data_IF_404236870137
#
_entry.id   IF_404236870137
#
_cell.length_a   1.000
_cell.length_b   1.000
_cell.length_c   1.000
_cell.angle_alpha   90.00
_cell.angle_beta   90.00
_cell.angle_gamma   90.00
#
_symmetry.space_group_name_H-M   'P 1'
#
loop_
_entity.id
_entity.type
_entity.pdbx_description
1 polymer ?
#
# COMPACT_ATOMS: atom_id res chain seq x y z
N UNK A 1 -7.08 12.53 -23.04
CA UNK A 1 -8.18 12.13 -22.81
C UNK A 1 -8.41 11.54 -21.10
N UNK A 2 -8.51 12.33 -20.58
CA UNK A 2 -8.81 11.92 -19.18
C UNK A 2 -8.14 10.47 -18.13
N UNK A 3 -8.83 9.55 -18.75
CA UNK A 3 -8.50 7.78 -18.84
C UNK A 3 -7.75 7.62 -18.60
N UNK A 4 -6.77 8.25 -19.67
CA UNK A 4 -5.47 7.50 -19.22
C UNK A 4 -4.53 7.74 -18.19
N UNK A 5 -4.86 9.23 -17.77
CA UNK A 5 -4.39 9.90 -16.65
C UNK A 5 -4.39 9.24 -15.44
N UNK A 6 -5.54 8.66 -15.51
CA UNK A 6 -6.77 8.20 -14.46
C UNK A 6 -5.64 6.74 -14.15
N UNK A 7 -5.91 6.17 -14.89
CA UNK A 7 -5.14 4.55 -14.96
C UNK A 7 -3.60 4.60 -14.53
N UNK A 8 -3.15 5.81 -15.03
CA UNK A 8 -1.37 6.12 -14.42
C UNK A 8 -1.49 6.65 -12.94
N UNK A 9 -2.89 6.83 -12.32
CA UNK A 9 -2.13 7.51 -11.18
C UNK A 9 -2.65 6.35 -10.23
N UNK A 10 -1.83 6.44 -9.03
CA UNK A 10 -1.58 4.82 -7.79
C UNK A 10 -2.70 5.34 -7.33
N UNK A 11 -3.42 4.44 -6.60
CA UNK A 11 -4.21 3.78 -5.99
C UNK A 11 -4.33 4.66 -4.41
N UNK A 12 -3.17 4.98 -3.79
CA UNK A 12 -3.01 5.48 -2.91
C UNK A 12 -1.91 6.98 -3.37
N UNK A 13 -1.60 8.06 -3.09
CA UNK A 13 -0.99 9.10 -3.20
C UNK A 13 0.30 8.85 -2.23
N UNK A 14 1.43 9.46 -2.85
CA UNK A 14 2.79 9.41 -1.58
C UNK A 14 2.03 10.65 -0.73
N UNK A 15 1.63 11.43 -0.88
CA UNK A 15 1.36 12.30 -0.39
C UNK A 15 0.09 11.95 0.92
N UNK A 16 -0.15 11.31 1.05
CA UNK A 16 -1.17 10.07 1.77
C UNK A 16 -0.60 9.40 2.36
N UNK A 17 0.56 8.77 1.89
CA UNK A 17 0.94 7.40 2.47
C UNK A 17 2.33 8.17 3.52
N UNK A 18 2.80 9.42 2.91
CA UNK A 18 3.81 10.57 3.92
C UNK A 18 2.77 10.47 5.20
N UNK A 19 1.72 10.75 4.98
CA UNK A 19 0.57 11.54 6.16
C UNK A 19 0.62 10.50 7.19
N UNK A 20 -0.06 9.28 6.21
CA UNK A 20 -0.17 8.09 7.44
C UNK A 20 1.49 7.42 8.14
N UNK A 21 2.69 7.83 7.70
CA UNK A 21 3.73 7.43 8.14
C UNK A 21 4.51 7.95 9.24
N UNK A 22 3.40 9.31 9.24
CA UNK A 22 4.33 10.77 9.98
C UNK A 22 3.88 9.80 11.35
N UNK A 23 5.54 10.66 12.08
CA UNK A 23 5.15 10.14 13.51
C UNK A 23 5.94 8.26 14.01
N UNK A 24 5.90 7.97 12.66
CA UNK A 24 6.42 6.58 12.63
C UNK A 24 8.32 6.69 12.73
N UNK A 25 8.51 5.52 12.83
CA UNK A 25 10.32 5.48 12.76
C UNK A 25 10.70 4.10 12.41
N UNK A 26 10.18 3.95 10.74
CA UNK A 26 10.98 3.00 9.72
C UNK A 26 12.12 3.09 9.63
N UNK A 27 13.16 4.42 9.68
CA UNK A 27 14.24 4.55 9.35
C UNK A 27 14.37 4.74 7.96
N UNK A 28 15.64 4.30 7.48
CA UNK A 28 15.66 4.66 5.66
C UNK A 28 14.37 3.63 5.01
N UNK A 29 13.46 2.98 5.48
CA UNK A 29 12.54 2.34 4.85
C UNK A 29 11.99 3.24 3.47
N UNK A 30 11.49 3.04 2.64
CA UNK A 30 10.93 3.76 1.55
C UNK A 30 9.41 3.51 2.15
N UNK A 31 8.20 4.46 2.44
CA UNK A 31 6.92 4.11 2.88
C UNK A 31 6.26 3.21 2.18
N UNK A 32 6.22 3.68 0.89
CA UNK A 32 5.18 2.46 -0.36
C UNK A 32 5.65 1.54 -0.28
N UNK A 33 7.04 0.87 -0.31
CA UNK A 33 7.09 -0.05 -0.45
C UNK A 33 7.08 -1.12 0.76
N UNK A 34 6.78 -0.72 2.29
CA UNK A 34 6.60 -0.89 3.37
C UNK A 34 4.91 -1.73 3.32
N UNK A 35 4.11 -0.68 2.42
CA UNK A 35 3.29 -0.31 2.36
C UNK A 35 2.36 -1.86 1.88
N UNK A 36 3.43 -1.54 0.31
CA UNK A 36 3.29 -2.98 -0.80
C UNK A 36 3.93 -4.36 -0.26
N UNK A 37 4.71 -4.62 1.07
CA UNK A 37 5.50 -6.02 1.16
C UNK A 37 4.32 -6.09 2.15
N UNK A 38 3.38 -4.89 3.14
CA UNK A 38 2.71 -5.19 3.92
C UNK A 38 1.28 -5.76 3.65
N UNK A 39 0.67 -5.66 2.44
CA UNK A 39 -0.11 -6.01 2.01
C UNK A 39 0.03 -7.17 1.27
N UNK A 40 1.03 -7.45 0.19
CA UNK A 40 1.79 -8.76 0.25
C UNK A 40 1.66 -9.80 1.27
N UNK A 41 2.11 -9.49 2.35
CA UNK A 41 1.75 -10.27 3.22
C UNK A 41 0.85 -10.77 3.87
N UNK A 42 -0.23 -9.82 3.96
CA UNK A 42 -1.43 -10.01 4.53
C UNK A 42 -1.93 -10.99 3.37
N UNK A 43 -2.06 -10.86 2.02
CA UNK A 43 -2.94 -11.71 1.33
C UNK A 43 -2.21 -13.47 1.31
N UNK A 44 -0.97 -13.34 2.05
CA UNK A 44 -0.62 -14.74 2.03
C UNK A 44 -0.78 -15.32 3.60
N UNK A 45 -1.32 -14.30 4.38
CA UNK A 45 -1.86 -14.81 5.58
C UNK A 45 -0.37 -14.38 6.63
N UNK A 46 0.76 -13.98 6.30
CA UNK A 46 1.71 -13.32 7.34
C UNK A 46 0.96 -11.53 7.83
N UNK A 47 1.07 -11.79 9.35
CA UNK A 47 1.10 -10.71 9.73
C UNK A 47 2.12 -9.43 10.28
N UNK A 48 1.84 -8.37 9.60
CA UNK A 48 3.22 -6.74 10.03
C UNK A 48 3.21 -6.55 11.28
N UNK A 49 4.23 -5.64 11.59
CA UNK A 49 4.24 -5.51 13.07
C UNK A 49 2.93 -4.54 13.30
N UNK A 50 2.68 -4.34 14.82
CA UNK A 50 1.39 -3.38 14.75
C UNK A 50 1.24 -2.10 14.24
N UNK A 51 2.49 -1.36 13.93
CA UNK A 51 2.67 0.05 13.38
C UNK A 51 2.36 0.11 11.80
N UNK A 52 2.84 -0.67 11.17
CA UNK A 52 2.46 -1.08 9.47
C UNK A 52 0.95 -1.46 9.46
N UNK A 53 0.15 -2.61 10.73
CA UNK A 53 -1.26 -2.94 10.40
C UNK A 53 -1.67 -1.67 10.82
N UNK A 54 -1.61 -0.73 11.52
CA UNK A 54 -1.94 0.21 12.10
C UNK A 54 -2.09 1.43 11.17
N UNK A 55 -1.12 1.50 10.45
CA UNK A 55 -1.25 2.11 8.95
C UNK A 55 -2.38 1.67 8.26
N UNK A 56 -1.99 0.51 7.62
CA UNK A 56 -2.73 -0.61 6.07
C UNK A 56 -4.36 -0.59 6.62
N UNK A 57 -4.55 -0.18 8.11
CA UNK A 57 -6.25 -0.08 8.41
C UNK A 57 -6.57 1.54 8.13
N UNK A 58 -5.77 2.52 8.74
CA UNK A 58 -5.65 3.64 8.24
C UNK A 58 -6.29 4.09 6.89
N UNK A 59 -5.41 3.77 5.92
CA UNK A 59 -5.38 3.30 4.34
C UNK A 59 -6.51 2.82 4.01
N UNK A 60 -6.94 1.55 4.62
CA UNK A 60 -8.55 1.10 4.08
C UNK A 60 -8.05 -0.65 2.66
N UNK A 61 -6.58 -0.67 3.53
CA UNK A 61 -5.93 -1.86 2.64
C UNK A 61 -5.94 -3.47 3.38
N UNK A 62 -6.56 -3.24 4.40
CA UNK A 62 -7.07 -4.62 5.23
C UNK A 62 -8.34 -3.63 6.33
N UNK A 63 -8.95 -5.39 6.57
CA UNK A 63 -10.04 -4.86 7.60
C UNK A 63 -9.87 -4.86 8.81
N UNK A 64 -10.32 -4.46 9.73
CA UNK A 64 -9.92 -4.88 11.12
C UNK A 64 -9.85 -6.46 11.52
N UNK A 65 -9.80 -7.47 10.77
CA UNK A 65 -9.56 -8.68 11.27
C UNK A 65 -8.13 -8.60 10.25
N UNK A 66 -7.62 -8.15 9.43
CA UNK A 66 -6.43 -8.06 8.52
C UNK A 66 -6.70 -8.92 7.43
N UNK A 67 -7.64 -8.88 6.88
CA UNK A 67 -8.22 -9.19 5.10
C UNK A 67 -7.70 -8.14 4.48
N UNK A 68 -7.06 -8.47 3.32
CA UNK A 68 -7.34 -7.36 2.08
C UNK A 68 -8.12 -6.77 1.69
N UNK A 69 -8.59 -6.23 1.46
CA UNK A 69 -9.50 -5.17 1.17
C UNK A 69 -9.59 -4.86 -0.74
N UNK A 70 -10.11 -4.59 -1.31
CA UNK A 70 -10.55 -4.60 -2.89
C UNK A 70 -9.60 -3.28 -3.30
N UNK A 71 -9.05 -2.45 -2.03
CA UNK A 71 -8.80 -1.77 -2.39
C UNK A 71 -7.06 -1.46 -1.89
N UNK A 72 -6.63 -2.42 -1.17
CA UNK A 72 -5.59 -3.40 -0.72
C UNK A 72 -5.09 -4.29 -2.43
N UNK A 73 -5.98 -4.75 -2.64
CA UNK A 73 -5.88 -5.62 -3.83
C UNK A 73 -4.96 -4.92 -5.18
N UNK A 74 -6.12 -3.42 -5.71
CA UNK A 74 -6.14 -2.71 -6.63
C UNK A 74 -4.47 -1.93 -5.78
N UNK A 75 -3.84 -1.42 -4.95
CA UNK A 75 -2.98 -0.97 -4.37
C UNK A 75 -1.60 -2.09 -5.03
N UNK A 76 -1.66 -3.33 -4.43
CA UNK A 76 -0.95 -3.87 -5.03
C UNK A 76 -0.79 -4.50 -6.40
N UNK A 77 -1.76 -4.35 -7.48
CA UNK A 77 -1.64 -4.73 -8.50
C UNK A 77 -1.58 -3.48 -9.47
N UNK A 78 -1.20 -2.29 -8.92
CA UNK A 78 -1.09 -0.93 -9.50
C UNK A 78 0.78 -1.32 -9.34
N UNK A 79 0.77 -1.54 -8.14
CA UNK A 79 2.50 -1.81 -8.03
C UNK A 79 3.34 -2.67 -8.96
N UNK A 80 2.81 -4.28 -9.53
CA UNK A 80 3.18 -4.82 -9.96
C UNK A 80 2.82 -4.23 -11.37
N UNK A 81 2.28 -3.95 -12.10
CA UNK A 81 1.87 -3.44 -13.05
C UNK A 81 3.01 -2.34 -13.44
N UNK A 82 3.24 -1.55 -12.82
CA UNK A 82 4.30 -1.02 -12.92
C UNK A 82 5.66 -0.92 -13.41
N UNK A 83 6.13 -2.23 -12.50
CA UNK A 83 7.25 -2.66 -12.51
C UNK A 83 7.28 -3.65 -13.76
N UNK A 84 6.31 -4.20 -14.19
CA UNK A 84 6.25 -5.09 -15.56
C UNK A 84 6.59 -3.84 -16.86
N UNK A 85 6.20 -2.84 -16.53
CA UNK A 85 6.40 -1.76 -17.47
C UNK A 85 8.23 -0.93 -17.34
N UNK A 86 8.63 -1.24 -16.24
CA UNK A 86 9.71 -0.77 -16.39
C UNK A 86 10.72 -1.50 -16.59
N UNK A 87 10.51 -2.82 -16.03
CA UNK A 87 11.17 -4.29 -16.73
C UNK A 87 10.97 -4.30 -18.47
#
# INVERSE_FOLDING_TARGET
>A
MSDDRERRQPVISDAEIEAAFAGTNFGAAIPRKLLEQGVLKALTGYHSGHTLTTIMRKLDLITAREAVTAKGKRFVFWSFHQMEHDG
#
